data_IF_243128504928
#
_entry.id   IF_243128504928
#
_cell.length_a   1.000
_cell.length_b   1.000
_cell.length_c   1.000
_cell.angle_alpha   90.00
_cell.angle_beta   90.00
_cell.angle_gamma   90.00
#
_symmetry.space_group_name_H-M   'P 1'
#
loop_
_entity.id
_entity.type
_entity.pdbx_description
1 polymer ?
#
# COMPACT_ATOMS: atom_id res chain seq x y z
N UNK A 1 -23.92 -7.09 11.74
CA UNK A 1 -22.92 -6.12 12.87
C UNK A 1 -21.72 -6.62 11.99
N UNK A 2 -20.96 -4.92 11.82
CA UNK A 2 -19.97 -5.09 11.16
C UNK A 2 -18.58 -5.03 11.87
N UNK A 3 -17.70 -6.09 11.64
CA UNK A 3 -16.55 -6.73 12.06
C UNK A 3 -15.92 -5.56 12.47
N UNK A 4 -15.72 -4.40 11.45
CA UNK A 4 -14.76 -3.53 11.50
C UNK A 4 -15.16 -2.17 11.13
N UNK A 5 -14.66 -0.80 10.77
CA UNK A 5 -15.18 -0.02 10.16
C UNK A 5 -13.53 1.01 10.10
N UNK A 6 -14.20 1.98 8.99
CA UNK A 6 -13.16 2.59 8.24
C UNK A 6 -12.76 3.74 8.20
N UNK A 7 -12.23 4.84 9.07
CA UNK A 7 -12.13 6.43 8.95
C UNK A 7 -10.72 6.68 8.00
N UNK A 8 -10.92 7.94 7.67
CA UNK A 8 -9.88 8.80 7.09
C UNK A 8 -8.66 8.77 8.30
N UNK A 9 -7.19 9.19 7.74
CA UNK A 9 -6.14 9.68 8.26
C UNK A 9 -5.92 10.72 9.04
N UNK A 10 -5.67 10.85 10.12
CA UNK A 10 -5.94 12.55 10.90
C UNK A 10 -4.72 12.80 11.20
N UNK A 11 -4.03 13.95 11.47
CA UNK A 11 -2.89 14.50 12.00
C UNK A 11 -2.50 13.49 13.38
N UNK A 12 -3.31 13.66 14.05
CA UNK A 12 -3.16 12.57 15.26
C UNK A 12 -2.89 11.45 15.09
N UNK A 13 -3.11 10.93 14.16
CA UNK A 13 -3.04 9.39 13.86
C UNK A 13 -0.60 9.31 13.37
N UNK A 14 0.30 10.50 13.18
CA UNK A 14 0.56 10.78 12.24
C UNK A 14 1.90 9.66 13.27
N UNK A 15 2.02 10.05 14.61
CA UNK A 15 2.76 9.11 15.61
C UNK A 15 2.87 7.90 15.54
N UNK A 16 1.40 7.32 15.83
CA UNK A 16 1.29 5.86 15.81
C UNK A 16 1.60 5.09 14.22
N UNK A 17 1.25 6.08 12.99
CA UNK A 17 1.77 5.22 12.00
C UNK A 17 3.12 5.31 11.90
N UNK A 18 3.64 6.39 12.16
CA UNK A 18 5.50 6.10 12.23
C UNK A 18 5.98 4.64 12.53
N UNK A 19 5.12 4.21 14.14
CA UNK A 19 5.49 3.30 14.79
C UNK A 19 4.92 1.95 13.87
N UNK A 20 4.11 2.31 13.49
CA UNK A 20 3.34 1.00 12.30
C UNK A 20 4.54 1.02 11.23
N UNK A 21 4.40 1.56 10.58
CA UNK A 21 5.62 1.45 9.06
C UNK A 21 6.93 1.00 9.71
N UNK A 22 7.45 1.18 10.80
CA UNK A 22 8.97 0.57 11.23
C UNK A 22 8.25 -0.74 11.80
N UNK A 23 7.46 -0.99 12.52
CA UNK A 23 6.85 -2.75 12.72
C UNK A 23 7.27 -3.48 11.43
N UNK A 24 6.23 -2.84 10.37
CA UNK A 24 5.32 -3.54 9.56
C UNK A 24 6.21 -3.53 7.74
N UNK A 25 7.51 -2.53 7.88
CA UNK A 25 8.24 -2.00 6.81
C UNK A 25 9.66 -1.71 7.43
N UNK A 26 10.49 -1.82 8.13
CA UNK A 26 11.11 -1.56 8.81
C UNK A 26 12.00 -0.54 9.13
N UNK A 27 11.35 0.94 8.38
CA UNK A 27 11.71 1.82 8.25
C UNK A 27 10.48 3.04 8.34
N UNK A 28 10.52 4.33 8.59
CA UNK A 28 9.10 5.32 7.98
C UNK A 28 8.77 5.47 6.74
N UNK A 29 9.91 5.43 5.95
CA UNK A 29 10.10 5.50 4.67
C UNK A 29 9.87 4.12 3.50
N UNK A 30 9.26 4.47 2.39
CA UNK A 30 8.98 3.81 0.82
C UNK A 30 8.90 4.01 -0.16
N UNK A 31 9.85 3.19 -0.85
CA UNK A 31 10.59 3.88 -2.23
C UNK A 31 9.81 3.19 -2.99
N UNK A 32 9.14 3.71 -4.04
CA UNK A 32 8.63 2.82 -4.93
C UNK A 32 8.60 4.10 -6.80
N UNK A 33 9.08 3.02 -7.79
CA UNK A 33 9.39 3.31 -8.91
C UNK A 33 10.62 4.74 -8.93
N UNK A 34 11.46 4.56 -7.69
CA UNK A 34 12.59 5.41 -7.49
C UNK A 34 12.67 6.64 -6.66
N UNK A 35 11.10 7.08 -5.80
CA UNK A 35 11.21 7.50 -5.39
C UNK A 35 10.50 7.56 -3.83
N UNK A 36 11.37 8.37 -3.29
CA UNK A 36 10.75 8.14 -1.68
C UNK A 36 9.66 8.78 -1.45
N UNK A 37 8.81 8.38 -0.49
CA UNK A 37 7.90 8.33 -0.11
C UNK A 37 7.92 8.20 2.01
N UNK A 38 7.19 9.46 2.17
CA UNK A 38 6.87 9.51 3.56
C UNK A 38 5.29 9.05 4.04
N UNK A 39 4.88 7.97 4.52
CA UNK A 39 3.87 7.48 4.43
C UNK A 39 2.70 8.19 5.33
N UNK A 40 3.79 8.54 6.58
CA UNK A 40 2.73 9.02 7.50
C UNK A 40 2.27 10.54 7.21
N UNK A 41 2.97 11.21 6.29
CA UNK A 41 2.72 12.35 5.90
C UNK A 41 1.49 12.42 4.88
N UNK A 42 1.10 10.94 4.53
CA UNK A 42 0.02 11.00 3.33
C UNK A 42 -1.22 10.62 3.73
N UNK A 43 -1.84 11.29 3.12
CA UNK A 43 -3.72 10.34 2.83
C UNK A 43 -3.54 9.50 3.01
N UNK A 44 -4.91 8.97 4.04
CA UNK A 44 -4.97 7.38 4.07
C UNK A 44 -6.31 7.23 4.43
N UNK A 45 -6.74 5.69 5.19
CA UNK A 45 -7.51 5.21 5.60
C UNK A 45 -7.30 3.75 6.67
N UNK A 46 -8.21 4.21 8.06
CA UNK A 46 -7.54 3.02 8.90
C UNK A 46 -8.88 2.25 9.07
N UNK A 47 -8.66 0.86 9.21
CA UNK A 47 -9.71 0.25 9.64
C UNK A 47 -9.40 -0.29 11.27
N UNK A 48 -10.30 -0.12 11.97
CA UNK A 48 -10.23 -0.38 13.44
C UNK A 48 -11.46 -1.36 14.00
N UNK A 49 -11.44 -2.42 15.03
CA UNK A 49 -12.44 -2.46 15.65
C UNK A 49 -13.64 -1.71 16.50
N UNK A 50 -15.16 -1.60 16.50
CA UNK A 50 -15.41 -0.59 16.88
C UNK A 50 -15.51 -0.42 18.60
N UNK A 51 -15.09 -1.67 19.33
CA UNK A 51 -14.87 -2.31 20.34
C UNK A 51 -13.45 -1.95 20.87
N UNK A 52 -12.65 -1.99 19.95
CA UNK A 52 -11.32 -1.78 20.56
C UNK A 52 -10.25 -0.82 19.55
N UNK A 53 -9.60 0.14 20.15
CA UNK A 53 -8.41 1.21 20.57
C UNK A 53 -7.21 0.61 19.12
N UNK A 54 -7.13 -0.66 18.91
CA UNK A 54 -6.06 -0.53 17.83
C UNK A 54 -6.39 -0.81 16.70
N UNK A 55 -5.76 -0.26 15.95
CA UNK A 55 -6.23 -0.40 14.49
C UNK A 55 -5.83 -1.93 13.81
N UNK A 56 -6.60 -2.08 12.77
CA UNK A 56 -6.84 -3.61 12.41
C UNK A 56 -6.11 -3.48 10.98
N UNK A 57 -5.96 -2.19 10.43
CA UNK A 57 -5.16 -1.85 9.13
C UNK A 57 -4.77 -0.36 8.53
N UNK A 58 -3.96 -0.27 7.68
CA UNK A 58 -4.02 0.94 7.15
C UNK A 58 -3.35 1.08 5.73
N UNK A 59 -4.01 1.83 5.37
CA UNK A 59 -4.06 2.02 3.68
C UNK A 59 -3.38 3.73 3.53
N UNK A 60 -2.59 3.87 3.09
CA UNK A 60 -1.81 5.66 2.07
C UNK A 60 -1.71 5.27 0.91
N UNK A 61 -1.98 6.69 0.82
CA UNK A 61 -1.79 7.09 -1.10
C UNK A 61 -1.35 8.45 -1.38
N UNK A 62 -0.52 8.57 -2.45
CA UNK A 62 -0.40 9.71 -2.73
C UNK A 62 -0.89 10.21 -3.99
N UNK A 63 -1.36 11.25 -4.17
CA UNK A 63 -2.13 11.66 -5.37
C UNK A 63 -0.93 13.00 -6.33
N UNK A 64 -1.02 12.45 -7.45
CA UNK A 64 -0.24 13.13 -8.34
C UNK A 64 -0.86 13.58 -9.79
N UNK A 65 -1.57 14.47 -10.03
CA UNK A 65 -2.52 14.70 -11.15
C UNK A 65 -3.43 14.08 -10.93
N UNK A 66 -3.77 13.20 -12.22
CA UNK A 66 -4.93 12.50 -12.47
C UNK A 66 -4.93 10.97 -11.69
N UNK A 67 -3.83 10.30 -10.97
CA UNK A 67 -3.67 9.63 -10.59
C UNK A 67 -3.20 9.17 -8.77
N UNK A 68 -3.68 8.11 -8.90
CA UNK A 68 -3.81 7.85 -7.22
C UNK A 68 -3.07 6.48 -6.83
N UNK A 69 -1.71 6.57 -6.55
CA UNK A 69 -0.76 5.74 -5.92
C UNK A 69 -0.81 5.26 -4.68
N UNK A 70 -1.29 3.93 -4.41
CA UNK A 70 -1.22 3.65 -3.07
C UNK A 70 -0.01 2.70 -2.78
N UNK A 71 0.70 3.65 -1.39
CA UNK A 71 1.89 3.67 -1.35
C UNK A 71 1.91 2.38 -0.07
N UNK A 72 0.91 2.51 0.33
CA UNK A 72 1.15 0.91 1.94
C UNK A 72 -0.74 0.55 1.98
N UNK A 73 -0.19 -1.03 2.15
CA UNK A 73 -1.59 -1.35 2.74
C UNK A 73 -0.88 -2.60 3.72
N UNK A 74 -1.76 -2.19 4.49
CA UNK A 74 -1.71 -3.37 5.63
C UNK A 74 -2.82 -3.92 6.47
N UNK A 75 -2.47 -5.26 6.78
CA UNK A 75 -4.02 -5.64 7.52
C UNK A 75 -3.37 -7.11 8.76
N UNK A 76 -3.85 -6.54 9.85
CA UNK A 76 -3.45 -7.72 11.10
C UNK A 76 -4.30 -8.29 11.17
N UNK A 77 -5.52 -8.74 10.24
CA UNK A 77 -6.51 -10.06 10.33
C UNK A 77 -6.81 -10.33 9.25
N UNK A 78 -5.91 -11.79 8.24
CA UNK A 78 -6.81 -11.82 7.05
C UNK A 78 -8.21 -12.88 7.46
N UNK A 79 -8.73 -12.53 6.22
CA UNK A 79 -10.06 -13.57 5.66
C UNK A 79 -11.32 -12.85 6.49
N UNK A 80 -11.17 -11.66 7.06
CA UNK A 80 -12.42 -10.81 7.21
C UNK A 80 -12.68 -9.50 6.16
N UNK A 81 -11.46 -9.29 5.30
CA UNK A 81 -12.34 -8.33 4.36
C UNK A 81 -11.12 -7.39 4.45
N UNK A 82 -10.94 -6.76 5.50
CA UNK A 82 -10.09 -5.85 5.50
C UNK A 82 -9.41 -4.78 4.54
N UNK A 83 -8.57 -5.72 4.04
CA UNK A 83 -7.71 -5.18 3.20
C UNK A 83 -8.40 -4.56 1.53
N UNK A 84 -9.49 -5.13 1.44
CA UNK A 84 -10.49 -4.99 0.33
C UNK A 84 -11.22 -3.69 0.65
N UNK A 85 -11.59 -3.89 1.40
CA UNK A 85 -12.61 -2.49 2.29
C UNK A 85 -11.86 -1.32 2.33
N UNK A 86 -10.38 -1.43 2.71
CA UNK A 86 -9.40 -0.67 2.64
C UNK A 86 -8.99 0.12 0.88
N UNK A 87 -9.04 -0.74 0.23
CA UNK A 87 -8.70 -0.89 -1.13
C UNK A 87 -10.36 0.00 -1.94
N UNK A 88 -11.50 -0.42 -1.58
CA UNK A 88 -12.18 -0.12 -2.06
C UNK A 88 -12.56 1.68 -1.41
N UNK A 89 -12.57 1.84 -0.33
CA UNK A 89 -11.64 3.30 0.36
C UNK A 89 -11.31 4.24 -0.58
N UNK A 90 -10.03 3.51 -1.04
CA UNK A 90 -9.46 4.41 -1.66
C UNK A 90 -9.64 4.65 -3.47
N UNK A 91 -10.70 3.32 -3.95
CA UNK A 91 -11.12 3.28 -5.21
C UNK A 91 -12.33 4.74 -5.40
N UNK A 92 -13.31 4.17 -4.09
CA UNK A 92 -14.57 5.55 -4.04
C UNK A 92 -13.52 6.56 -3.68
N UNK A 93 -12.89 7.37 -3.12
CA UNK A 93 -12.64 8.28 -3.02
C UNK A 93 -11.73 9.04 -4.50
N UNK A 94 -10.92 8.39 -4.68
CA UNK A 94 -10.41 8.57 -6.07
C UNK A 94 -11.39 8.82 -7.55
N UNK A 95 -12.12 7.82 -7.43
CA UNK A 95 -13.78 8.54 -8.09
C UNK A 95 -14.18 10.03 -8.12
N UNK A 96 -14.75 10.08 -6.82
CA UNK A 96 -14.84 11.28 -6.35
C UNK A 96 -13.82 12.20 -6.43
N UNK A 97 -12.55 12.26 -6.54
CA UNK A 97 -11.92 13.46 -6.93
C UNK A 97 -11.58 13.27 -8.98
N UNK A 98 -12.00 12.46 -9.18
CA UNK A 98 -11.96 12.62 -10.51
C UNK A 98 -10.45 12.27 -10.80
N UNK A 99 -9.85 10.90 -10.35
CA UNK A 99 -8.56 10.34 -10.77
C UNK A 99 -8.93 9.78 -11.83
N UNK A 100 -8.24 9.47 -12.75
CA UNK A 100 -8.17 8.63 -14.01
C UNK A 100 -8.11 7.12 -13.54
N UNK A 101 -6.70 6.63 -12.30
CA UNK A 101 -6.95 5.56 -12.15
C UNK A 101 -6.20 5.50 -10.78
N UNK A 102 -6.16 4.12 -9.88
CA UNK A 102 -5.43 3.98 -9.04
C UNK A 102 -4.53 3.05 -9.27
N UNK A 103 -3.27 2.78 -9.02
CA UNK A 103 -1.98 2.21 -9.25
C UNK A 103 -0.77 1.82 -7.96
N UNK A 104 -0.56 0.90 -7.95
CA UNK A 104 0.49 0.35 -6.88
C UNK A 104 1.44 0.08 -7.73
N UNK A 105 2.67 -0.55 -6.93
CA UNK A 105 3.85 -1.01 -6.91
C UNK A 105 4.51 -1.71 -5.88
N UNK A 106 5.22 -3.21 -6.75
CA UNK A 106 5.27 -4.52 -5.66
C UNK A 106 6.43 -4.57 -5.96
N UNK A 107 6.87 -5.80 -5.66
CA UNK A 107 8.48 -6.29 -6.07
C UNK A 107 8.29 -7.49 -6.47
N UNK A 108 8.65 -8.00 -7.40
CA UNK A 108 8.66 -9.09 -8.03
C UNK A 108 8.36 -10.46 -7.49
N UNK A 109 9.12 -10.74 -6.19
CA UNK A 109 8.65 -11.89 -5.42
C UNK A 109 6.96 -11.79 -4.46
N UNK A 110 6.42 -10.81 -4.58
CA UNK A 110 5.30 -10.61 -3.97
C UNK A 110 4.16 -11.20 -4.56
N UNK A 111 4.09 -12.50 -4.68
CA UNK A 111 3.10 -13.29 -5.64
C UNK A 111 1.86 -13.12 -4.81
N UNK A 112 1.96 -12.99 -3.64
CA UNK A 112 0.68 -12.45 -2.85
C UNK A 112 0.09 -11.42 -2.95
N UNK A 113 0.78 -10.05 -3.47
CA UNK A 113 -0.02 -9.50 -3.62
C UNK A 113 -0.22 -9.09 -5.07
N UNK A 114 0.30 -9.99 -5.95
CA UNK A 114 0.01 -10.31 -7.83
C UNK A 114 -1.18 -10.56 -8.19
N UNK A 115 -1.38 -12.35 -6.69
CA UNK A 115 -3.09 -12.74 -6.91
C UNK A 115 -3.90 -11.54 -6.40
N UNK A 116 -3.93 -10.87 -5.30
CA UNK A 116 -4.41 -10.16 -4.71
C UNK A 116 -4.88 -8.80 -5.31
N UNK A 117 -3.99 -8.62 -5.90
CA UNK A 117 -4.73 -7.07 -6.58
C UNK A 117 -5.41 -7.74 -7.84
N UNK A 118 -5.01 -8.60 -8.71
CA UNK A 118 -5.12 -8.95 -9.91
C UNK A 118 -7.01 -9.63 -9.53
N UNK A 119 -7.63 -10.19 -8.07
CA UNK A 119 -8.42 -10.63 -8.64
C UNK A 119 -9.15 -9.16 -7.80
N UNK A 120 -8.76 -8.66 -7.42
CA UNK A 120 -9.55 -7.06 -7.73
C UNK A 120 -9.79 -6.95 -8.28
N UNK A 121 -9.39 -6.93 -9.94
CA UNK A 121 -9.46 -5.87 -10.98
C UNK A 121 -8.14 -4.88 -11.74
N UNK A 122 -7.23 -5.25 -10.49
CA UNK A 122 -5.55 -4.80 -10.86
C UNK A 122 -5.25 -5.73 -12.28
N UNK A 123 -4.69 -4.84 -12.93
CA UNK A 123 -4.21 -5.57 -14.11
C UNK A 123 -2.48 -4.97 -14.14
N UNK A 124 -1.66 -5.57 -14.47
CA UNK A 124 -0.07 -5.61 -14.61
C UNK A 124 0.06 -4.53 -15.22
N UNK A 125 0.48 -3.95 -15.90
CA UNK A 125 0.92 -2.44 -16.39
C UNK A 125 2.01 -1.93 -16.60
N UNK A 126 3.14 -2.48 -16.38
CA UNK A 126 4.82 -1.57 -15.98
C UNK A 126 5.38 -2.73 -15.42
N UNK A 127 6.96 -2.76 -15.64
CA UNK A 127 7.94 -3.71 -14.79
C UNK A 127 9.29 -2.74 -15.12
N UNK A 128 9.62 -2.01 -13.55
CA UNK A 128 11.08 -0.99 -13.28
C UNK A 128 12.09 -2.08 -13.38
N UNK A 129 12.66 -2.50 -14.10
CA UNK A 129 13.58 -3.45 -14.34
C UNK A 129 14.96 -2.96 -13.28
N UNK A 130 15.24 -3.84 -12.43
CA UNK A 130 16.39 -3.34 -11.54
C UNK A 130 16.12 -2.38 -10.06
N UNK A 131 15.05 -1.85 -10.36
CA UNK A 131 14.20 -0.69 -9.45
C UNK A 131 14.88 -1.06 -7.63
N UNK A 132 13.88 -2.50 -7.52
CA UNK A 132 14.68 -2.71 -6.17
C UNK A 132 15.62 -2.48 -5.73
N UNK A 133 16.85 -3.19 -6.50
CA UNK A 133 18.50 -3.12 -6.27
C UNK A 133 19.33 -1.66 -6.65
N UNK A 134 18.33 -0.66 -7.05
CA UNK A 134 18.31 0.94 -6.32
C UNK A 134 17.89 1.36 -5.34
N UNK A 135 17.08 0.71 -5.08
CA UNK A 135 16.02 1.11 -3.62
C UNK A 135 17.00 0.78 -2.33
N UNK A 136 18.02 -0.33 -2.80
CA UNK A 136 18.35 -0.59 -1.32
C UNK A 136 19.80 -0.33 -1.27
N UNK A 137 19.87 1.03 -1.92
CA UNK A 137 20.82 1.68 -1.67
C UNK A 137 21.00 2.70 -0.66
N UNK A 138 19.63 2.82 -0.52
CA UNK A 138 19.24 3.99 -0.18
C UNK A 138 18.36 3.54 1.51
N UNK A 139 17.89 2.37 1.03
CA UNK A 139 17.22 1.61 2.48
C UNK A 139 18.02 0.43 2.49
N UNK A 140 18.85 -0.09 3.03
CA UNK A 140 19.41 -1.01 3.11
C UNK A 140 18.67 -2.20 3.67
N UNK A 141 17.63 -1.99 4.40
CA UNK A 141 16.90 -2.60 5.23
C UNK A 141 16.37 -4.04 4.00
N UNK A 142 15.83 -3.45 3.02
CA UNK A 142 15.35 -3.91 1.92
C UNK A 142 15.99 -6.03 1.52
N UNK A 143 15.72 -6.41 1.96
CA UNK A 143 16.21 -8.13 1.92
C UNK A 143 16.59 -8.38 0.47
N UNK A 144 17.67 -9.18 0.20
CA UNK A 144 17.85 -9.19 -1.19
C UNK A 144 17.33 -10.67 -1.78
N UNK A 145 16.78 -11.24 -1.03
CA UNK A 145 16.03 -12.67 -1.47
C UNK A 145 14.52 -12.85 -0.27
N UNK A 146 13.59 -12.81 -0.73
CA UNK A 146 12.17 -12.12 -0.70
C UNK A 146 11.50 -13.75 -0.22
N UNK A 147 9.80 -13.07 -0.49
CA UNK A 147 9.09 -14.50 -0.52
C UNK A 147 9.32 -15.77 -1.53
N UNK A 148 8.78 -17.21 -1.03
CA UNK A 148 9.07 -18.05 -1.57
C UNK A 148 11.04 -18.44 -2.31
N UNK A 149 11.72 -18.04 -2.12
CA UNK A 149 13.03 -17.56 -2.30
C UNK A 149 13.38 -17.21 -3.60
N UNK A 150 12.85 -16.37 -3.78
CA UNK A 150 12.66 -15.41 -5.10
C UNK A 150 13.79 -13.92 -5.04
N UNK A 151 14.86 -13.84 -5.68
CA UNK A 151 15.39 -12.73 -5.67
C UNK A 151 14.49 -12.05 -5.71
N UNK A 152 14.92 -10.66 -4.50
CA UNK A 152 14.53 -9.70 -5.25
C UNK A 152 15.34 -8.04 -6.03
N UNK A 153 15.05 -7.59 -7.18
CA UNK A 153 15.33 -7.12 -8.11
C UNK A 153 14.63 -5.74 -8.32
N UNK A 154 13.11 -6.38 -8.90
CA UNK A 154 12.53 -5.51 -10.03
C UNK A 154 11.11 -5.66 -9.49
N UNK A 155 10.29 -4.16 -10.02
CA UNK A 155 9.08 -3.72 -9.45
C UNK A 155 7.75 -4.24 -10.31
N UNK A 156 7.00 -4.12 -10.11
CA UNK A 156 5.92 -4.35 -11.21
C UNK A 156 4.79 -3.54 -10.26
N UNK A 157 4.25 -2.83 -11.80
CA UNK A 157 3.15 -1.70 -11.52
C UNK A 157 2.09 -3.05 -12.32
N UNK A 158 0.70 -2.47 -11.12
CA UNK A 158 -0.58 -3.22 -11.35
C UNK A 158 -1.49 -1.31 -11.22
N UNK A 159 -2.31 -1.60 -12.14
CA UNK A 159 -3.45 -0.57 -12.31
C UNK A 159 -4.90 -1.00 -12.45
N UNK A 160 -5.85 -0.11 -11.85
CA UNK A 160 -7.34 -0.10 -11.89
C UNK A 160 -7.25 0.94 -12.42
N UNK A 161 -8.26 0.99 -13.51
CA UNK A 161 -8.44 2.33 -14.53
C UNK A 161 -9.86 2.74 -14.03
N UNK A 162 -10.07 4.02 -13.68
CA UNK A 162 -11.25 4.85 -13.17
C UNK A 162 -11.94 5.41 -14.64
N UNK A 163 -13.34 5.25 -14.66
CA UNK A 163 -13.78 5.97 -15.59
C UNK A 163 -14.70 6.98 -15.56
#
# INVERSE_FOLDING_TARGET
>A
MDLFSIRKVQKEDREWICRWLVFQWGAEIVISHDVIFHPADLPGFIAFEPSASDPLGLITFNLEGDDCEIITLDSLREGIGVGSALIDAVIQHARYIKCKRVFLVTTNDNLYSLRFYQKRGFRLSKINVGATDRAREQKPEIPTVGEFGIPIHDEIELEYKLE
#
